data_IF_224643462938
#
_entry.id   IF_224643462938
#
_cell.length_a   1.000
_cell.length_b   1.000
_cell.length_c   1.000
_cell.angle_alpha   90.00
_cell.angle_beta   90.00
_cell.angle_gamma   90.00
#
_symmetry.space_group_name_H-M   'P 1'
#
loop_
_entity.id
_entity.type
_entity.pdbx_description
1 polymer ?
#
# COMPACT_ATOMS: atom_id res chain seq x y z
N UNK A 1 -7.30 -6.11 20.02
CA UNK A 1 -7.39 -6.79 18.39
C UNK A 1 -7.18 -8.35 18.57
N UNK A 2 -8.21 -9.42 17.78
CA UNK A 2 -8.53 -10.66 18.36
C UNK A 2 -8.53 -11.14 16.65
N UNK A 3 -8.79 -10.37 16.08
CA UNK A 3 -9.09 -10.92 14.77
C UNK A 3 -8.72 -10.08 13.08
N UNK A 4 -8.45 -10.64 12.72
CA UNK A 4 -8.05 -9.71 11.32
C UNK A 4 -8.92 -8.37 10.79
N UNK A 5 -10.13 -8.48 11.56
CA UNK A 5 -10.91 -7.18 10.76
C UNK A 5 -10.77 -6.13 11.74
N UNK A 6 -10.37 -6.36 13.00
CA UNK A 6 -9.73 -5.55 14.02
C UNK A 6 -8.40 -4.60 13.81
N UNK A 7 -7.46 -5.35 13.20
CA UNK A 7 -6.16 -4.97 12.33
C UNK A 7 -6.76 -4.02 10.93
N UNK A 8 -7.65 -4.41 10.04
CA UNK A 8 -7.86 -3.78 9.16
C UNK A 8 -8.65 -2.37 9.72
N UNK A 9 -9.61 -2.36 10.65
CA UNK A 9 -10.27 -1.25 11.48
C UNK A 9 -9.68 -0.20 12.20
N UNK A 10 -8.38 -0.80 13.04
CA UNK A 10 -7.50 0.05 13.68
C UNK A 10 -6.80 0.82 12.60
N UNK A 11 -6.06 0.39 11.00
CA UNK A 11 -5.18 1.06 10.14
C UNK A 11 -5.94 1.86 9.50
N UNK A 12 -7.42 1.44 9.19
CA UNK A 12 -8.38 2.66 8.54
C UNK A 12 -8.61 3.84 9.05
N UNK A 13 -9.30 3.35 10.50
CA UNK A 13 -9.81 4.13 11.31
C UNK A 13 -8.35 4.48 12.95
N UNK A 14 -7.87 5.27 12.13
CA UNK A 14 -6.68 5.35 13.45
C UNK A 14 -6.94 5.63 14.56
N UNK A 15 -7.00 4.75 15.72
CA UNK A 15 -7.23 5.07 17.27
C UNK A 15 -5.85 4.95 18.22
N UNK A 16 -6.17 4.12 19.48
CA UNK A 16 -4.79 4.09 20.25
C UNK A 16 -4.27 3.21 20.44
N UNK A 17 -4.03 2.04 19.37
CA UNK A 17 -3.66 0.88 19.18
C UNK A 17 -2.92 1.03 17.77
N UNK A 18 -3.06 1.74 17.28
CA UNK A 18 -2.60 2.25 15.47
C UNK A 18 -1.18 2.37 15.44
N UNK A 19 -0.30 2.71 16.40
CA UNK A 19 1.19 2.30 16.43
C UNK A 19 1.68 0.88 16.69
N UNK A 20 0.65 0.01 17.78
CA UNK A 20 0.96 -0.96 17.84
C UNK A 20 0.95 -1.85 16.86
N UNK A 21 -0.37 -1.65 16.22
CA UNK A 21 -0.75 -2.76 14.76
C UNK A 21 -0.23 -2.63 13.57
N UNK A 22 0.50 -1.07 13.82
CA UNK A 22 1.19 -0.50 12.71
C UNK A 22 2.59 -1.53 12.62
N UNK A 23 3.60 -1.80 13.78
CA UNK A 23 4.43 -2.05 14.26
C UNK A 23 4.53 -3.78 13.85
N UNK A 24 3.28 -4.01 14.28
CA UNK A 24 3.79 -5.69 14.22
C UNK A 24 2.98 -5.97 13.24
N UNK A 25 2.26 -5.11 11.65
CA UNK A 25 2.61 -5.76 10.55
C UNK A 25 4.20 -5.36 9.66
N UNK A 26 4.31 -6.67 9.46
CA UNK A 26 5.84 -6.20 8.29
C UNK A 26 5.87 -5.57 6.64
N UNK A 27 6.32 -4.69 6.41
CA UNK A 27 6.15 -4.17 5.02
C UNK A 27 5.29 -4.84 4.06
N UNK A 28 4.27 -4.26 3.37
CA UNK A 28 3.71 -5.06 2.60
C UNK A 28 4.98 -5.26 1.38
N UNK A 29 5.14 -6.48 0.71
CA UNK A 29 5.55 -6.44 -0.81
C UNK A 29 4.71 -6.47 -1.51
N UNK A 30 4.69 -5.28 -2.26
CA UNK A 30 4.15 -5.54 -3.67
C UNK A 30 4.45 -6.42 -4.66
N UNK A 31 3.67 -6.90 -5.58
CA UNK A 31 4.29 -7.28 -6.80
C UNK A 31 4.16 -5.90 -7.46
N UNK A 32 5.52 -6.34 -8.95
CA UNK A 32 5.43 -5.82 -10.11
C UNK A 32 3.77 -6.15 -11.06
N UNK A 33 3.59 -5.05 -11.47
CA UNK A 33 2.28 -5.40 -12.39
C UNK A 33 3.15 -6.32 -13.22
N UNK A 34 2.35 -6.96 -14.25
CA UNK A 34 2.87 -8.92 -15.09
C UNK A 34 3.48 -7.91 -16.28
N UNK A 35 3.53 -7.30 -16.41
CA UNK A 35 3.55 -6.33 -17.87
C UNK A 35 4.59 -5.24 -17.72
N UNK A 36 4.85 -5.10 -16.70
CA UNK A 36 5.32 -3.37 -16.16
C UNK A 36 6.92 -3.77 -15.86
N UNK A 37 8.05 -2.93 -16.76
CA UNK A 37 9.19 -2.43 -16.74
C UNK A 37 9.60 -2.56 -15.76
N UNK A 38 10.69 -3.60 -14.92
CA UNK A 38 11.15 -3.56 -13.60
C UNK A 38 12.43 -2.55 -13.80
N UNK A 39 12.53 -2.17 -14.81
CA UNK A 39 13.77 -0.65 -14.27
C UNK A 39 13.10 0.33 -14.01
N UNK A 40 13.49 1.10 -12.80
CA UNK A 40 13.38 2.34 -12.63
C UNK A 40 12.38 3.42 -13.44
N UNK A 41 12.96 3.40 -14.79
CA UNK A 41 12.54 4.62 -15.50
C UNK A 41 11.18 4.51 -16.18
N UNK A 42 10.85 3.31 -16.15
CA UNK A 42 9.81 2.47 -17.11
C UNK A 42 8.53 2.10 -16.15
N UNK A 43 9.30 1.86 -14.84
CA UNK A 43 8.46 1.99 -13.50
C UNK A 43 7.58 3.37 -13.30
N UNK A 44 8.59 4.37 -13.65
CA UNK A 44 8.08 5.58 -13.71
C UNK A 44 7.07 6.38 -14.79
N UNK A 45 7.28 5.73 -15.76
CA UNK A 45 6.37 6.07 -17.17
C UNK A 45 5.58 5.17 -16.75
N UNK A 46 5.30 4.13 -16.96
CA UNK A 46 4.12 3.23 -16.39
C UNK A 46 2.77 3.81 -15.09
N UNK A 47 3.71 4.65 -14.26
CA UNK A 47 3.11 4.27 -12.55
C UNK A 47 2.91 5.89 -12.36
N UNK A 48 3.66 6.64 -13.30
CA UNK A 48 3.94 8.46 -13.04
C UNK A 48 4.56 9.04 -12.07
N UNK A 49 4.78 10.22 -11.25
CA UNK A 49 5.48 10.70 -10.51
C UNK A 49 5.71 10.38 -9.27
N UNK A 50 6.50 10.21 -8.46
CA UNK A 50 6.44 10.42 -6.77
C UNK A 50 5.89 11.16 -6.33
N UNK A 51 5.05 11.09 -4.92
CA UNK A 51 4.10 12.15 -4.12
C UNK A 51 2.73 11.85 -4.08
N UNK A 52 2.46 12.78 -3.22
CA UNK A 52 0.53 12.23 -2.84
C UNK A 52 -0.16 12.11 -4.02
N UNK A 53 -0.88 11.48 -3.71
CA UNK A 53 -1.89 10.74 -5.12
C UNK A 53 -3.39 11.06 -4.59
N UNK A 54 -3.82 11.51 -3.38
CA UNK A 54 -5.36 11.40 -3.23
C UNK A 54 -5.99 9.93 -2.97
N UNK A 55 -7.16 9.99 -4.24
CA UNK A 55 -7.58 8.53 -3.53
C UNK A 55 -7.60 7.87 -4.91
N UNK A 56 -6.32 8.29 -5.94
CA UNK A 56 -5.75 7.92 -7.18
C UNK A 56 -4.46 6.24 -6.50
N UNK A 57 -4.37 6.63 -4.98
CA UNK A 57 -3.23 5.51 -4.63
C UNK A 57 -3.87 4.13 -4.45
N UNK A 58 -5.30 4.34 -4.55
CA UNK A 58 -6.50 2.98 -4.25
C UNK A 58 -5.73 2.70 -5.89
N UNK A 59 -6.25 3.06 -6.92
CA UNK A 59 -6.03 2.11 -8.26
C UNK A 59 -4.41 1.74 -8.51
N UNK A 60 -4.00 2.53 -8.12
CA UNK A 60 -1.92 1.64 -8.26
C UNK A 60 -1.53 0.75 -7.67
N UNK A 61 -2.08 0.80 -6.22
CA UNK A 61 -1.94 -0.35 -5.48
C UNK A 61 -3.05 -1.47 -6.16
N UNK A 62 -4.02 -1.67 -6.32
CA UNK A 62 -4.68 -2.52 -6.96
C UNK A 62 -3.88 -3.20 -8.42
N UNK A 63 -3.24 -2.08 -9.21
CA UNK A 63 -2.24 -2.60 -10.18
C UNK A 63 -0.77 -3.36 -9.51
N UNK A 64 -0.98 -3.47 -8.31
CA UNK A 64 0.60 -3.76 -8.02
C UNK A 64 0.43 -4.82 -7.37
N UNK A 65 -1.03 -4.97 -7.26
CA UNK A 65 -1.36 -6.78 -6.06
C UNK A 65 -1.74 -7.44 -7.17
#
# INVERSE_FOLDING_TARGET
VICLEDLIHEIAFPGKHFQEVSSFLCPFLLSVARHATRNRVGFRKEMGSPGYRGDRINQLIRQLN
#
